data_IF_532917550521
#
_entry.id   IF_532917550521
#
_cell.length_a   1.000
_cell.length_b   1.000
_cell.length_c   1.000
_cell.angle_alpha   90.00
_cell.angle_beta   90.00
_cell.angle_gamma   90.00
#
_symmetry.space_group_name_H-M   'P 1'
#
loop_
_entity.id
_entity.type
_entity.pdbx_description
1 polymer ?
#
# COMPACT_ATOMS: atom_id res chain seq x y z
N UNK A 1 -4.00 10.64 -20.54
CA UNK A 1 -4.80 9.21 -19.89
C UNK A 1 -4.53 9.59 -18.81
N UNK A 2 -5.57 9.11 -17.87
CA UNK A 2 -5.70 8.98 -16.34
C UNK A 2 -5.38 8.26 -15.51
N UNK A 3 -4.44 7.35 -14.67
CA UNK A 3 -3.83 6.48 -14.52
C UNK A 3 -4.25 6.23 -13.05
N UNK A 4 -5.18 7.28 -12.30
CA UNK A 4 -5.39 6.72 -11.07
C UNK A 4 -6.64 5.42 -11.30
N UNK A 5 -6.48 5.25 -10.05
CA UNK A 5 -7.11 3.60 -10.02
C UNK A 5 -6.55 1.92 -11.24
N UNK A 6 -5.20 2.38 -11.42
CA UNK A 6 -4.86 1.27 -11.95
C UNK A 6 -3.87 0.91 -11.95
N UNK A 7 -3.55 -0.58 -11.85
CA UNK A 7 -2.36 -1.34 -11.55
C UNK A 7 -0.92 -1.52 -12.66
N UNK A 8 0.47 -0.60 -12.08
CA UNK A 8 1.20 -0.88 -12.80
C UNK A 8 2.09 -2.18 -12.62
N UNK A 9 2.45 -2.73 -13.65
CA UNK A 9 2.60 -4.42 -13.56
C UNK A 9 4.58 -4.20 -13.96
N UNK A 10 5.38 -4.82 -12.82
CA UNK A 10 6.85 -4.77 -13.36
C UNK A 10 6.90 -5.84 -14.69
N UNK A 11 7.33 -5.13 -15.29
CA UNK A 11 7.35 -6.33 -16.50
C UNK A 11 8.97 -7.06 -15.88
N UNK A 12 9.72 -8.16 -16.01
CA UNK A 12 10.74 -9.11 -16.11
C UNK A 12 11.84 -8.47 -16.31
N UNK A 13 11.96 -7.71 -17.47
CA UNK A 13 13.24 -7.35 -17.37
C UNK A 13 13.45 -6.14 -16.36
N UNK A 14 12.93 -5.34 -16.04
CA UNK A 14 13.25 -4.53 -14.75
C UNK A 14 14.07 -5.02 -14.06
N UNK A 15 14.98 -4.17 -13.49
CA UNK A 15 16.07 -4.64 -13.20
C UNK A 15 16.42 -4.18 -11.59
N UNK A 16 15.49 -2.70 -11.52
CA UNK A 16 15.75 -2.03 -10.23
C UNK A 16 15.03 -2.96 -9.04
N UNK A 17 16.13 -3.08 -8.36
CA UNK A 17 15.43 -4.05 -6.90
C UNK A 17 14.08 -3.67 -6.50
N UNK A 18 13.69 -2.24 -6.09
CA UNK A 18 12.68 -1.55 -5.53
C UNK A 18 11.40 -2.44 -6.11
N UNK A 19 11.30 -2.56 -7.17
CA UNK A 19 10.13 -1.80 -8.30
C UNK A 19 10.26 -3.86 -8.90
N UNK A 20 11.38 -4.61 -9.02
CA UNK A 20 11.48 -5.87 -9.35
C UNK A 20 9.98 -6.82 -9.09
N UNK A 21 9.70 -7.40 -9.79
CA UNK A 21 7.85 -8.09 -9.77
C UNK A 21 6.93 -7.44 -8.92
N UNK A 22 7.02 -6.11 -8.43
CA UNK A 22 5.88 -5.46 -8.16
C UNK A 22 4.76 -4.71 -8.42
N UNK A 23 3.76 -5.35 -8.03
CA UNK A 23 2.30 -4.43 -8.07
C UNK A 23 2.04 -3.27 -7.70
N UNK A 24 2.00 -2.00 -8.18
CA UNK A 24 1.53 -0.81 -8.23
C UNK A 24 0.63 -0.14 -8.44
N UNK A 25 -0.11 0.13 -7.09
CA UNK A 25 -1.96 1.01 -7.61
C UNK A 25 -1.14 2.64 -7.07
N UNK A 26 -1.61 3.35 -8.29
CA UNK A 26 -1.79 4.15 -8.28
C UNK A 26 -2.88 5.16 -8.03
N UNK A 27 -2.91 5.91 -6.81
CA UNK A 27 -3.62 6.66 -5.72
C UNK A 27 -3.84 7.99 -6.21
N UNK A 28 -3.13 9.04 -7.30
CA UNK A 28 -3.02 10.16 -7.43
C UNK A 28 -1.93 10.31 -8.86
N UNK A 29 -2.74 10.94 -9.96
CA UNK A 29 -2.13 11.17 -11.14
C UNK A 29 -2.42 12.90 -11.49
N UNK A 30 -1.55 13.90 -11.88
CA UNK A 30 -2.30 14.83 -11.83
C UNK A 30 -0.50 15.54 -12.82
N UNK A 31 -0.70 16.96 -13.43
CA UNK A 31 0.14 17.30 -13.72
C UNK A 31 1.87 17.52 -12.99
N UNK A 32 1.53 17.25 -11.38
CA UNK A 32 2.72 17.48 -10.74
C UNK A 32 3.81 15.80 -10.58
N UNK A 33 2.76 14.88 -11.31
CA UNK A 33 3.07 13.62 -11.74
C UNK A 33 2.39 12.22 -10.82
N UNK A 34 2.74 11.02 -10.61
CA UNK A 34 2.24 9.71 -10.54
C UNK A 34 2.19 9.41 -8.75
N UNK A 35 1.53 9.07 -7.90
CA UNK A 35 1.55 8.93 -6.68
C UNK A 35 1.28 6.79 -6.69
N UNK A 36 1.85 6.34 -6.10
CA UNK A 36 1.25 4.93 -5.57
C UNK A 36 2.08 4.04 -4.88
N UNK A 37 1.82 2.88 -4.36
CA UNK A 37 1.68 2.15 -3.15
C UNK A 37 2.14 0.67 -3.64
N UNK A 38 3.13 0.01 -3.56
CA UNK A 38 3.55 -1.25 -4.11
C UNK A 38 2.69 -2.22 -3.25
N UNK A 39 1.15 -3.13 -3.47
CA UNK A 39 0.50 -3.63 -2.73
C UNK A 39 1.05 -5.16 -2.58
N UNK A 40 2.26 -5.94 -3.18
CA UNK A 40 2.56 -7.07 -2.98
C UNK A 40 4.23 -7.09 -2.53
N UNK A 41 4.46 -6.73 -2.10
CA UNK A 41 5.58 -6.25 -1.08
C UNK A 41 5.57 -6.03 0.35
N UNK A 42 5.50 -7.16 1.37
CA UNK A 42 5.42 -7.30 2.82
C UNK A 42 6.62 -7.19 2.98
N UNK A 43 6.26 -5.80 4.08
CA UNK A 43 7.93 -5.76 4.93
C UNK A 43 8.35 -6.91 6.05
N UNK A 44 9.39 -7.19 5.88
CA UNK A 44 9.88 -8.65 6.73
C UNK A 44 9.79 -7.85 8.06
N UNK A 45 9.81 -8.51 9.06
CA UNK A 45 9.95 -7.95 10.34
C UNK A 45 8.89 -7.07 10.68
N UNK A 46 8.10 -6.31 10.28
CA UNK A 46 7.07 -5.72 10.28
C UNK A 46 5.65 -5.93 10.82
N UNK A 47 5.65 -5.76 11.86
CA UNK A 47 3.64 -5.96 11.89
C UNK A 47 2.97 -4.82 12.35
N UNK A 48 2.12 -5.14 12.04
CA UNK A 48 0.75 -3.29 12.16
C UNK A 48 0.58 -3.52 13.71
N UNK A 49 0.56 -4.18 14.62
CA UNK A 49 0.27 -4.12 15.89
C UNK A 49 1.78 -3.18 16.65
N UNK A 50 3.01 -3.61 16.35
CA UNK A 50 4.02 -2.92 16.63
C UNK A 50 4.31 -1.77 16.19
N UNK A 51 3.67 -1.16 14.81
CA UNK A 51 3.84 0.02 14.02
C UNK A 51 2.37 0.75 15.31
N UNK A 52 1.62 0.28 15.55
CA UNK A 52 0.38 1.08 15.99
C UNK A 52 1.27 1.23 17.70
N UNK A 53 1.69 0.32 18.29
CA UNK A 53 2.68 0.38 19.81
C UNK A 53 3.94 1.78 19.95
N UNK A 54 4.27 1.77 18.51
CA UNK A 54 5.51 2.86 18.61
C UNK A 54 4.91 4.45 18.03
N UNK A 55 3.52 4.03 17.58
CA UNK A 55 2.68 5.78 17.36
C UNK A 55 2.01 6.02 18.60
N UNK A 56 1.94 5.03 19.49
CA UNK A 56 1.26 5.65 20.72
C UNK A 56 -0.56 5.40 20.34
N UNK A 57 -0.76 4.61 19.21
CA UNK A 57 -1.90 4.67 18.97
C UNK A 57 -3.02 3.49 19.57
N UNK A 58 -3.62 3.68 20.53
CA UNK A 58 -4.81 2.89 21.45
C UNK A 58 -5.69 2.26 20.45
N UNK A 59 -5.78 1.05 20.11
CA UNK A 59 -6.83 0.27 19.93
C UNK A 59 -7.98 0.47 20.45
N UNK A 60 -9.28 1.06 20.04
CA UNK A 60 -10.32 1.38 20.56
C UNK A 60 -11.28 0.03 20.25
N UNK A 61 -12.21 -0.08 21.10
CA UNK A 61 -12.78 -1.88 21.19
C UNK A 61 -13.65 -1.63 19.98
N UNK A 62 -13.66 -2.64 19.47
CA UNK A 62 -14.64 -2.62 18.35
C UNK A 62 -15.98 -2.02 18.38
N UNK A 63 -16.54 -0.87 17.36
CA UNK A 63 -18.08 -0.46 18.00
C UNK A 63 -18.88 -1.98 17.40
N UNK A 64 -20.08 -2.36 18.33
CA UNK A 64 -20.77 -3.56 17.97
C UNK A 64 -21.62 -3.07 17.07
N UNK A 65 -21.88 -1.90 16.50
CA UNK A 65 -22.97 -1.70 15.55
C UNK A 65 -22.17 -2.13 14.09
N UNK A 66 -20.65 -2.15 14.10
CA UNK A 66 -19.88 -2.70 12.66
C UNK A 66 -19.71 -4.50 12.69
N UNK A 67 -20.77 -4.69 13.51
CA UNK A 67 -20.94 -6.56 13.22
C UNK A 67 -21.69 -7.14 12.24
N UNK A 68 -22.42 -6.08 11.35
CA UNK A 68 -23.29 -7.01 10.39
C UNK A 68 -22.67 -6.67 9.17
N UNK A 69 -22.14 -8.23 8.76
CA UNK A 69 -21.65 -8.22 7.39
C UNK A 69 -20.96 -9.38 6.76
#
# INVERSE_FOLDING_TARGET
MNLQHHFLIAMPALQDPIFRRSVVYICEYNDDGAMGIIINKPLENLQIDGILEKLNIVAEPRNPEISSG
#
